data_IF_805221065049
#
_entry.id   IF_805221065049
#
_cell.length_a   1.000
_cell.length_b   1.000
_cell.length_c   1.000
_cell.angle_alpha   90.00
_cell.angle_beta   90.00
_cell.angle_gamma   90.00
#
_symmetry.space_group_name_H-M   'P 1'
#
loop_
_entity.id
_entity.type
_entity.pdbx_description
1 polymer ?
#
# COMPACT_ATOMS: atom_id res chain seq x y z
N UNK A 1 -14.79 18.00 9.83
CA UNK A 1 -13.60 17.98 9.80
C UNK A 1 -12.62 18.02 9.00
N UNK A 2 -11.42 18.60 9.03
CA UNK A 2 -10.59 18.06 8.23
C UNK A 2 -9.31 17.49 7.66
N UNK A 3 -9.06 16.67 7.16
CA UNK A 3 -7.71 16.34 6.48
C UNK A 3 -6.35 17.08 7.23
N UNK A 4 -5.60 17.06 7.97
CA UNK A 4 -4.62 18.12 8.02
C UNK A 4 -3.43 17.23 7.08
N UNK A 5 -3.07 18.51 7.33
CA UNK A 5 -1.24 17.97 6.39
C UNK A 5 -0.28 17.08 6.63
N UNK A 6 0.17 16.24 6.41
CA UNK A 6 0.66 14.88 6.83
C UNK A 6 2.44 15.45 7.08
N UNK A 7 2.99 15.46 7.57
CA UNK A 7 4.21 15.12 7.60
C UNK A 7 4.86 14.12 6.89
N UNK A 8 6.29 13.90 6.09
CA UNK A 8 6.62 12.59 5.57
C UNK A 8 7.33 12.14 6.92
N UNK A 9 7.15 10.54 6.83
CA UNK A 9 7.97 9.79 7.98
C UNK A 9 8.55 8.62 6.68
N UNK A 10 9.20 7.62 7.29
CA UNK A 10 9.93 6.73 6.89
C UNK A 10 9.09 5.64 6.80
N UNK A 11 8.83 4.99 5.94
CA UNK A 11 8.28 3.11 5.75
C UNK A 11 9.10 2.63 6.56
N UNK A 12 7.96 1.81 7.33
CA UNK A 12 8.75 0.60 8.39
C UNK A 12 9.10 -0.53 7.70
N UNK A 13 10.56 -0.76 8.38
CA UNK A 13 11.10 -1.57 8.62
C UNK A 13 11.09 -3.17 8.78
N UNK A 14 10.59 -4.72 7.89
CA UNK A 14 10.31 -5.11 8.60
C UNK A 14 10.65 -6.33 9.22
N UNK A 15 11.30 -5.80 10.03
CA UNK A 15 12.13 -5.92 11.64
C UNK A 15 11.10 -5.26 12.26
N UNK A 16 10.39 -4.47 12.20
CA UNK A 16 9.47 -3.37 12.98
C UNK A 16 8.66 -3.66 13.39
N UNK A 17 7.72 -4.49 12.28
CA UNK A 17 6.45 -5.52 12.14
C UNK A 17 6.42 -6.41 13.37
N UNK A 18 5.01 -6.22 13.66
CA UNK A 18 4.91 -7.15 14.91
C UNK A 18 4.00 -8.09 14.61
N UNK A 19 4.53 -9.53 15.45
CA UNK A 19 4.37 -10.96 15.08
C UNK A 19 3.45 -11.17 14.72
N UNK A 20 2.77 -11.66 14.05
CA UNK A 20 1.05 -12.39 13.35
C UNK A 20 0.58 -13.13 14.82
N UNK A 21 -0.42 -12.99 14.92
CA UNK A 21 -1.30 -13.87 15.84
C UNK A 21 -1.79 -15.11 14.72
N UNK A 22 -1.49 -15.35 13.97
CA UNK A 22 -2.10 -16.21 12.88
C UNK A 22 -1.50 -16.50 11.82
N UNK A 23 -1.46 -17.77 11.11
CA UNK A 23 -0.42 -18.61 10.31
C UNK A 23 -1.23 -18.91 8.72
N UNK A 24 -2.25 -17.21 8.91
CA UNK A 24 -2.90 -17.14 6.93
C UNK A 24 -1.98 -17.16 6.30
N UNK A 25 -1.71 -17.87 5.05
CA UNK A 25 -1.24 -17.70 4.03
C UNK A 25 -1.94 -17.26 2.77
N UNK A 26 -1.33 -16.42 2.09
CA UNK A 26 -1.89 -15.99 0.81
C UNK A 26 -1.57 -17.04 0.12
N UNK A 27 -3.28 -17.35 -0.56
CA UNK A 27 -3.80 -18.11 -1.98
C UNK A 27 -4.24 -17.16 -2.49
N UNK A 28 -3.42 -17.09 -3.84
CA UNK A 28 -4.28 -15.86 -5.33
C UNK A 28 -5.20 -16.54 -5.71
N UNK A 29 -5.62 -17.93 -5.20
CA UNK A 29 -7.23 -18.15 -5.93
C UNK A 29 -8.11 -18.07 -5.16
N UNK A 30 -7.90 -17.69 -3.99
CA UNK A 30 -8.78 -16.89 -2.70
C UNK A 30 -8.54 -15.89 -3.00
N UNK A 31 -7.81 -15.17 -3.06
CA UNK A 31 -7.36 -13.40 -3.19
C UNK A 31 -7.52 -12.29 -3.74
N UNK A 32 -8.33 -11.06 -3.73
CA UNK A 32 -8.54 -9.93 -3.97
C UNK A 32 -7.14 -8.82 -3.73
N UNK A 33 -6.82 -8.13 -4.28
CA UNK A 33 -5.67 -7.03 -4.49
C UNK A 33 -6.87 -5.82 -4.26
N UNK A 34 -6.94 -4.93 -3.12
CA UNK A 34 -7.48 -3.87 -3.05
C UNK A 34 -6.98 -2.57 -3.13
N UNK A 35 -6.85 -1.74 -3.91
CA UNK A 35 -6.00 -0.48 -3.69
C UNK A 35 -7.07 0.79 -3.31
N UNK A 36 -6.89 0.87 -2.09
CA UNK A 36 -7.95 1.76 -1.06
C UNK A 36 -7.48 3.51 -1.83
N UNK A 37 -8.34 3.97 -1.76
CA UNK A 37 -8.13 5.11 -1.75
C UNK A 37 -6.86 6.06 -2.66
N UNK A 38 -6.03 5.47 -3.39
CA UNK A 38 -5.05 6.29 -4.02
C UNK A 38 -5.65 6.98 -5.13
N UNK A 39 -6.18 7.75 -4.76
CA UNK A 39 -6.57 9.35 -5.50
C UNK A 39 -6.02 10.59 -5.04
N UNK A 40 -5.80 11.50 -6.49
CA UNK A 40 -4.99 12.59 -5.94
C UNK A 40 -5.36 13.46 -4.55
N UNK A 41 -6.63 13.34 -4.87
CA UNK A 41 -7.31 14.18 -3.28
C UNK A 41 -6.87 13.73 -1.86
N UNK A 42 -6.62 12.52 -1.78
CA UNK A 42 -5.83 12.02 -0.59
C UNK A 42 -5.12 12.01 -0.18
N UNK A 43 -4.10 11.85 -1.67
CA UNK A 43 -2.64 11.98 -1.76
C UNK A 43 -1.46 13.67 -1.73
N UNK A 44 -2.52 14.46 -1.65
CA UNK A 44 -2.36 15.87 -2.03
C UNK A 44 -2.09 16.30 -0.41
N UNK A 45 -2.82 15.78 0.66
CA UNK A 45 -1.86 15.90 1.85
C UNK A 45 -0.74 15.79 2.20
N UNK A 46 -0.11 15.10 1.39
CA UNK A 46 1.33 15.03 1.76
C UNK A 46 2.51 15.85 0.88
N UNK A 47 3.53 15.96 1.34
CA UNK A 47 4.15 16.56 0.63
C UNK A 47 4.47 16.24 -0.51
N UNK A 48 4.59 17.38 -1.62
CA UNK A 48 4.77 16.94 -3.27
C UNK A 48 5.94 16.28 -3.80
N UNK A 49 6.85 16.17 -2.91
CA UNK A 49 7.52 15.56 -3.10
C UNK A 49 8.11 14.40 -2.02
N UNK A 50 7.18 13.53 -1.35
CA UNK A 50 7.10 12.80 -0.29
C UNK A 50 7.89 11.59 -0.40
N UNK A 51 8.90 11.51 -0.51
CA UNK A 51 9.54 10.12 -0.72
C UNK A 51 8.73 9.23 -0.18
N UNK A 52 7.94 9.08 0.62
CA UNK A 52 7.23 7.98 1.35
C UNK A 52 5.84 7.89 0.20
N UNK A 53 6.02 8.67 -0.41
CA UNK A 53 4.25 8.14 -1.36
C UNK A 53 5.15 7.60 -2.64
N UNK A 54 5.85 8.30 -3.13
CA UNK A 54 7.33 7.68 -4.17
C UNK A 54 7.39 6.11 -3.81
N UNK A 55 7.86 5.71 -2.82
CA UNK A 55 7.95 4.20 -2.69
C UNK A 55 6.56 3.60 -2.52
N UNK A 56 5.47 4.14 -1.58
CA UNK A 56 3.99 3.40 -1.63
C UNK A 56 3.51 3.22 -3.23
N UNK A 57 3.80 3.98 -4.04
CA UNK A 57 3.13 3.97 -5.26
C UNK A 57 4.30 3.08 -6.17
N UNK A 58 5.27 2.94 -5.92
CA UNK A 58 6.32 1.88 -6.62
C UNK A 58 6.01 0.47 -5.75
N UNK A 59 5.75 0.36 -4.87
CA UNK A 59 5.02 -1.33 -4.37
C UNK A 59 3.84 -1.60 -4.57
N UNK A 60 2.94 -0.36 -4.92
CA UNK A 60 2.01 -1.26 -5.73
C UNK A 60 1.64 -1.16 -7.01
N UNK A 61 2.09 -0.52 -7.76
CA UNK A 61 2.70 -0.82 -9.03
C UNK A 61 3.09 -2.46 -9.28
N UNK A 62 3.99 -2.81 -8.20
CA UNK A 62 4.69 -4.04 -8.09
C UNK A 62 3.79 -5.45 -7.66
N UNK A 63 2.92 -5.02 -6.62
CA UNK A 63 2.06 -5.54 -5.90
C UNK A 63 0.71 -5.79 -7.24
N UNK A 64 0.23 -4.62 -7.74
CA UNK A 64 -1.06 -5.15 -8.93
C UNK A 64 -0.84 -5.67 -10.42
N UNK A 65 1.72 -5.67 -10.30
CA UNK A 65 1.49 -6.62 -11.44
C UNK A 65 1.38 -7.82 -11.29
N UNK A 66 2.20 -8.27 -10.10
CA UNK A 66 1.77 -9.82 -9.41
C UNK A 66 0.45 -10.12 -9.23
N UNK A 67 -0.26 -9.46 -8.86
CA UNK A 67 -1.75 -9.74 -8.76
C UNK A 67 -2.49 -10.19 -10.12
N UNK A 68 -1.86 -9.18 -11.29
CA UNK A 68 -2.14 -9.65 -12.53
C UNK A 68 -1.70 -10.95 -13.37
N UNK A 69 -0.56 -11.41 -12.78
CA UNK A 69 0.33 -12.72 -13.05
C UNK A 69 -0.31 -13.89 -12.70
N UNK A 70 -1.50 -13.66 -11.61
CA UNK A 70 -1.52 -14.35 -10.57
C UNK A 70 -2.59 -14.93 -10.81
N UNK A 71 -3.41 -13.75 -11.67
CA UNK A 71 -4.93 -13.92 -11.82
C UNK A 71 -5.84 -13.64 -10.56
N UNK A 72 -5.20 -12.73 -9.53
CA UNK A 72 -6.12 -12.05 -8.55
C UNK A 72 -6.61 -11.02 -9.09
N UNK A 73 -8.10 -10.83 -8.51
CA UNK A 73 -8.63 -9.94 -9.40
C UNK A 73 -7.76 -8.44 -8.58
N UNK A 74 -7.85 -7.17 -8.87
CA UNK A 74 -7.40 -6.43 -8.62
C UNK A 74 -8.96 -5.21 -8.65
N UNK A 75 -8.83 -4.26 -7.13
CA UNK A 75 -10.47 -3.97 -6.96
C UNK A 75 -9.40 -2.43 -6.51
#
# INVERSE_FOLDING_TARGET
MAISKISTYLMPERESYPNNKTDWQLDPSRAVLLIHDMQRYFLNFYDAESELIKTVVNHLVQLRTWAHQNNVPVV
#
